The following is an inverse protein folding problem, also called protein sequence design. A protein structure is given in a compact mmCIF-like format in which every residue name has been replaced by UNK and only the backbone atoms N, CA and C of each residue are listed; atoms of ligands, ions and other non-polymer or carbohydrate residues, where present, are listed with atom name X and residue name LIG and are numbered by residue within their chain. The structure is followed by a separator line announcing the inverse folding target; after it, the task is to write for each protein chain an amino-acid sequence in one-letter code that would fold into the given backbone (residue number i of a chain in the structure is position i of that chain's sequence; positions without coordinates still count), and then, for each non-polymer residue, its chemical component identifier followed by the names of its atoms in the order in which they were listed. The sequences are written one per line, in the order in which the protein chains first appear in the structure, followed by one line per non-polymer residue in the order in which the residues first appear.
data_IF_631515074109
#
_entry.id   IF_631515074109
#
_cell.length_a   1.000
_cell.length_b   1.000
_cell.length_c   1.000
_cell.angle_alpha   90.00
_cell.angle_beta   90.00
_cell.angle_gamma   90.00
#
_symmetry.space_group_name_H-M   'P 1'
#
loop_
_entity.id
_entity.type
_entity.pdbx_description
1 polymer ?
#
# COMPACT_ATOMS: atom_id res chain seq x y z
N UNK A 1 9.78 -7.59 0.93
CA UNK A 1 8.21 -7.23 1.20
C UNK A 1 7.52 -7.32 2.42
N UNK A 2 7.37 -8.90 2.59
CA UNK A 2 6.67 -9.51 3.33
C UNK A 2 7.31 -9.17 4.83
N UNK A 3 8.30 -9.57 5.35
CA UNK A 3 8.80 -8.70 6.76
C UNK A 3 8.29 -7.44 7.27
N UNK A 4 8.12 -6.27 6.65
CA UNK A 4 7.71 -5.17 6.58
C UNK A 4 6.60 -5.09 6.89
N UNK A 5 5.56 -5.77 5.54
CA UNK A 5 3.96 -5.98 6.06
C UNK A 5 4.09 -6.69 7.48
N UNK A 6 4.66 -7.67 7.77
CA UNK A 6 4.42 -8.11 9.06
C UNK A 6 4.25 -7.27 10.01
N UNK A 7 5.59 -6.98 10.29
CA UNK A 7 6.38 -5.61 11.34
C UNK A 7 5.04 -4.36 11.26
N UNK A 8 4.51 -3.54 10.08
CA UNK A 8 3.88 -2.80 9.78
C UNK A 8 2.61 -3.12 10.85
N UNK A 9 2.12 -4.50 10.01
CA UNK A 9 0.78 -4.73 11.10
C UNK A 9 1.41 -4.86 12.57
N UNK A 10 1.91 -5.54 12.69
CA UNK A 10 2.21 -5.98 14.30
C UNK A 10 2.02 -4.53 15.16
N UNK A 11 2.78 -3.39 14.75
CA UNK A 11 2.95 -2.05 14.86
C UNK A 11 1.75 -1.35 14.84
N UNK A 12 0.64 -1.32 14.58
CA UNK A 12 -0.79 -1.41 14.35
C UNK A 12 -1.87 -1.94 14.87
N UNK A 13 -1.48 -3.32 15.10
CA UNK A 13 -2.54 -4.23 15.47
C UNK A 13 -1.85 -5.73 16.57
N UNK A 14 -2.79 -6.10 17.87
CA UNK A 14 -2.32 -7.09 18.36
C UNK A 14 -2.12 -8.16 17.44
N UNK A 15 -1.43 -8.42 16.55
CA UNK A 15 -1.20 -9.78 15.80
C UNK A 15 -0.71 -11.31 17.02
N UNK A 16 -1.07 -12.19 16.84
CA UNK A 16 -1.05 -13.54 17.57
C UNK A 16 0.03 -14.19 16.88
N UNK A 17 -0.78 -14.68 15.52
CA UNK A 17 0.18 -15.71 14.73
C UNK A 17 0.05 -15.60 13.27
N UNK A 18 0.93 -15.85 12.53
CA UNK A 18 1.23 -15.72 11.00
C UNK A 18 1.05 -16.84 10.05
N UNK A 19 0.45 -17.32 9.33
CA UNK A 19 0.65 -18.20 8.64
C UNK A 19 1.99 -17.82 7.19
N UNK A 20 2.53 -18.54 6.67
CA UNK A 20 3.07 -17.94 5.78
C UNK A 20 2.86 -19.14 4.83
N UNK A 21 3.22 -18.68 3.42
CA UNK A 21 3.71 -19.75 2.22
C UNK A 21 5.03 -19.53 1.26
N UNK A 22 5.70 -19.60 0.62
CA UNK A 22 6.09 -19.50 -0.46
C UNK A 22 6.81 -20.88 -1.50
N UNK A 23 6.41 -20.59 -2.60
CA UNK A 23 7.05 -22.18 -3.39
C UNK A 23 8.19 -22.28 -3.18
N UNK A 24 9.21 -21.48 -2.53
CA UNK A 24 10.88 -22.41 -2.07
C UNK A 24 9.97 -22.73 -0.17
N UNK A 25 10.72 -23.55 0.07
CA UNK A 25 10.17 -24.04 1.34
C UNK A 25 11.41 -23.43 2.13
N UNK A 26 12.60 -23.36 1.97
CA UNK A 26 13.50 -22.86 2.69
C UNK A 26 13.33 -21.17 2.96
N UNK A 27 12.34 -20.60 2.20
CA UNK A 27 12.43 -19.13 2.42
C UNK A 27 11.71 -18.88 3.08
N UNK A 28 10.06 -20.41 3.18
CA UNK A 28 9.18 -19.81 4.13
C UNK A 28 9.34 -20.33 5.72
N UNK A 29 10.46 -21.39 5.64
CA UNK A 29 10.71 -21.61 7.28
C UNK A 29 11.60 -20.79 7.51
N UNK A 30 12.50 -20.01 6.70
CA UNK A 30 13.50 -19.12 7.33
C UNK A 30 12.63 -17.77 7.88
N UNK A 31 11.42 -17.29 7.33
CA UNK A 31 10.85 -16.39 7.08
C UNK A 31 9.88 -16.33 8.69
N UNK A 32 9.54 -17.84 8.35
CA UNK A 32 8.46 -17.86 10.32
C UNK A 32 9.56 -17.72 11.03
N UNK A 33 10.79 -18.78 11.20
CA UNK A 33 11.62 -18.08 12.42
C UNK A 33 12.07 -16.90 13.02
N UNK A 34 12.45 -16.07 11.95
CA UNK A 34 12.15 -14.54 12.25
C UNK A 34 11.65 -13.48 12.36
N UNK A 35 10.88 -14.18 12.18
CA UNK A 35 9.25 -13.22 12.54
C UNK A 35 8.52 -13.52 13.59
N UNK A 36 8.81 -14.93 14.23
CA UNK A 36 8.71 -15.63 15.46
C UNK A 36 9.40 -14.72 16.49
N UNK A 37 10.83 -14.79 16.26
CA UNK A 37 12.01 -14.21 17.08
C UNK A 37 11.85 -12.59 17.73
N UNK A 38 11.14 -12.02 16.04
CA UNK A 38 11.55 -10.79 16.07
C UNK A 38 10.48 -10.24 16.88
N UNK A 39 9.11 -10.53 16.43
CA UNK A 39 7.93 -10.01 16.96
C UNK A 39 7.35 -11.03 18.19
N UNK A 40 7.71 -12.22 18.42
CA UNK A 40 7.09 -12.96 20.23
C UNK A 40 5.95 -13.30 19.42
N UNK A 41 5.56 -14.47 18.10
CA UNK A 41 4.54 -14.58 18.03
C UNK A 41 4.36 -16.35 17.58
N UNK A 42 3.39 -16.20 17.22
CA UNK A 42 3.60 -17.92 16.26
C UNK A 42 3.45 -17.77 15.06
N UNK A 43 4.73 -18.40 13.90
CA UNK A 43 4.85 -18.20 12.87
C UNK A 43 4.84 -19.68 12.34
N UNK A 44 3.97 -20.30 11.17
CA UNK A 44 3.80 -21.58 10.96
C UNK A 44 3.84 -21.59 9.13
N UNK A 45 5.12 -21.71 8.83
CA UNK A 45 5.31 -22.25 7.48
C UNK A 45 4.47 -23.30 6.76
N UNK A 46 3.37 -22.73 5.65
CA UNK A 46 2.52 -23.27 5.38
C UNK A 46 3.33 -24.58 3.91
N UNK A 47 2.15 -25.81 3.40
CA UNK A 47 2.66 -26.43 2.33
C UNK A 47 2.12 -26.17 1.44
N UNK A 48 0.94 -25.14 0.98
CA UNK A 48 -0.20 -24.19 0.09
C UNK A 48 -0.38 -22.76 0.13
N UNK A 49 -0.76 -22.30 -0.38
CA UNK A 49 -1.31 -20.77 -0.56
C UNK A 49 -3.02 -20.70 -0.10
N UNK A 50 -3.18 -21.93 0.17
CA UNK A 50 -4.55 -22.18 0.72
C UNK A 50 -4.54 -22.24 1.86
N UNK A 51 -3.57 -23.68 2.50
CA UNK A 51 -3.76 -23.51 3.76
C UNK A 51 -3.12 -22.16 4.56
N UNK A 52 -1.80 -20.91 3.75
CA UNK A 52 -1.89 -20.11 4.30
C UNK A 52 -2.78 -19.16 4.87
N UNK A 53 -3.89 -18.78 3.90
CA UNK A 53 -5.02 -18.24 3.34
C UNK A 53 -6.10 -18.79 4.56
N UNK A 54 -6.53 -20.04 4.78
CA UNK A 54 -7.46 -20.29 6.10
C UNK A 54 -7.77 -19.71 7.12
N UNK A 55 -8.16 -19.44 7.54
CA UNK A 55 -9.10 -18.85 9.21
C UNK A 55 -7.88 -18.16 9.49
N UNK A 56 -7.65 -16.69 8.24
CA UNK A 56 -7.05 -15.34 9.00
C UNK A 56 -7.36 -14.19 8.74
N UNK A 57 -7.76 -13.52 9.52
CA UNK A 57 -7.78 -12.28 9.53
C UNK A 57 -7.52 -11.04 8.27
N UNK A 58 -6.50 -11.39 8.10
CA UNK A 58 -5.90 -10.59 7.04
C UNK A 58 -4.51 -11.04 6.53
N UNK A 59 -5.08 -11.45 4.89
CA UNK A 59 -4.55 -11.82 3.32
C UNK A 59 -3.53 -10.97 2.96
N UNK A 60 -2.32 -11.09 3.35
CA UNK A 60 -1.00 -10.48 2.11
C UNK A 60 -0.54 -11.04 1.11
N UNK A 61 -0.42 -10.67 0.15
CA UNK A 61 0.38 -10.68 -0.97
C UNK A 61 1.94 -9.96 -0.73
N UNK A 62 2.83 -10.64 -1.21
CA UNK A 62 3.99 -9.94 -0.99
C UNK A 62 4.85 -10.14 -1.71
N UNK A 63 4.95 -10.68 -3.61
CA UNK A 63 5.80 -11.57 -3.99
C UNK A 63 5.87 -10.14 -5.39
N UNK A 64 6.68 -10.52 -6.60
CA UNK A 64 6.70 -10.46 -7.76
C UNK A 64 6.48 -11.35 -8.61
N UNK A 65 5.14 -12.30 -8.65
CA UNK A 65 4.88 -13.05 -9.29
C UNK A 65 4.18 -12.91 -10.17
N UNK A 66 4.55 -13.45 -11.84
CA UNK A 66 3.78 -12.97 -13.11
C UNK A 66 2.47 -13.51 -12.86
N UNK A 67 1.63 -14.38 -12.37
CA UNK A 67 0.62 -15.01 -11.96
C UNK A 67 -0.19 -14.49 -10.23
N UNK A 68 -1.40 -13.99 -10.51
CA UNK A 68 -1.93 -14.13 -9.20
C UNK A 68 -1.77 -14.72 -8.48
N UNK A 69 -1.67 -14.54 -7.17
CA UNK A 69 -1.47 -15.67 -5.97
C UNK A 69 -2.50 -15.43 -4.84
N UNK A 70 -3.49 -14.49 -5.08
CA UNK A 70 -5.10 -14.54 -4.32
C UNK A 70 -6.39 -14.52 -5.10
N UNK A 71 -6.79 -15.67 -4.88
CA UNK A 71 -8.06 -15.94 -5.58
C UNK A 71 -9.32 -16.07 -4.61
N UNK A 72 -10.90 -15.97 -5.11
CA UNK A 72 -12.04 -15.58 -4.69
C UNK A 72 -12.26 -16.95 -3.85
N UNK A 73 -11.73 -18.20 -3.83
CA UNK A 73 -11.97 -18.94 -3.14
C UNK A 73 -10.92 -19.08 -1.76
N UNK A 74 -10.08 -18.37 -1.49
CA UNK A 74 -9.42 -18.29 -0.52
C UNK A 74 -10.02 -17.29 0.30
N UNK A 75 -10.89 -16.30 0.23
CA UNK A 75 -11.73 -15.35 1.05
C UNK A 75 -12.13 -16.11 1.84
N UNK A 76 -12.59 -15.57 3.47
CA UNK A 76 -13.78 -15.97 3.89
C UNK A 76 -14.03 -14.30 4.40
N UNK A 77 -15.42 -14.46 4.49
CA UNK A 77 -16.01 -13.03 5.35
C UNK A 77 -14.93 -12.90 6.55
N UNK A 78 -15.35 -11.25 6.65
CA UNK A 78 -14.37 -10.42 7.39
C UNK A 78 -12.95 -10.26 6.73
N UNK A 79 -12.32 -10.95 5.98
CA UNK A 79 -11.32 -10.64 5.71
C UNK A 79 -10.26 -9.39 5.41
N UNK A 80 -9.30 -9.01 5.76
CA UNK A 80 -8.53 -7.85 5.26
C UNK A 80 -7.30 -8.12 3.61
N UNK A 81 -7.71 -7.86 2.92
CA UNK A 81 -6.63 -8.11 1.55
C UNK A 81 -5.70 -7.07 1.70
N UNK A 82 -4.05 -7.15 1.27
CA UNK A 82 -3.26 -6.11 0.89
C UNK A 82 -2.45 -7.03 -0.14
N UNK A 83 -1.88 -6.03 -1.11
CA UNK A 83 -0.88 -6.37 -2.15
C UNK A 83 -0.10 -5.56 -2.57
N UNK A 84 1.03 -5.79 -3.00
CA UNK A 84 2.25 -5.25 -2.92
C UNK A 84 2.38 -4.63 -4.59
N UNK A 85 1.68 -5.27 -5.60
CA UNK A 85 1.56 -5.56 -7.01
C UNK A 85 0.19 -6.00 -7.35
N UNK A 86 0.50 -6.50 -8.92
CA UNK A 86 -1.28 -6.91 -9.42
C UNK A 86 -1.28 -8.09 -9.17
N UNK A 87 -1.56 -8.74 -7.72
CA UNK A 87 -1.44 -10.37 -7.13
C UNK A 87 -3.05 -10.70 -7.15
N UNK A 88 -4.03 -10.03 -7.43
CA UNK A 88 -5.23 -10.40 -7.48
C UNK A 88 -6.15 -10.80 -8.25
N UNK A 89 -6.38 -12.26 -8.50
CA UNK A 89 -7.15 -13.06 -9.77
C UNK A 89 -8.37 -11.81 -10.05
N UNK A 90 -9.01 -11.90 -11.18
CA UNK A 90 -10.54 -11.24 -11.27
C UNK A 90 -11.38 -11.81 -10.54
N UNK A 91 -11.70 -13.10 -10.38
CA UNK A 91 -12.25 -13.31 -9.30
C UNK A 91 -12.45 -12.75 -7.93
N UNK A 92 -11.46 -12.14 -7.55
CA UNK A 92 -11.34 -11.59 -5.81
C UNK A 92 -12.34 -10.34 -6.19
N UNK A 93 -12.30 -9.51 -7.27
CA UNK A 93 -13.00 -8.13 -7.56
C UNK A 93 -14.48 -8.31 -6.94
N UNK A 94 -15.47 -9.20 -7.16
CA UNK A 94 -16.77 -9.37 -7.00
C UNK A 94 -17.07 -9.83 -5.82
N UNK A 95 -16.23 -10.15 -4.63
CA UNK A 95 -16.05 -10.31 -3.35
C UNK A 95 -15.48 -9.42 -2.36
N UNK A 96 -14.93 -8.08 -2.95
CA UNK A 96 -14.29 -7.36 -1.85
C UNK A 96 -16.05 -6.02 -1.75
N UNK A 97 -16.38 -5.95 -0.56
CA UNK A 97 -17.39 -5.41 0.16
C UNK A 97 -16.94 -3.83 0.03
N UNK A 98 -15.22 -3.32 0.45
CA UNK A 98 -15.06 -2.22 0.47
C UNK A 98 -13.36 -2.19 -0.05
N UNK A 99 -13.36 -1.50 -0.62
CA UNK A 99 -11.93 -1.07 -0.87
C UNK A 99 -11.36 0.63 -0.50
N UNK A 100 -10.44 0.34 -0.17
CA UNK A 100 -9.50 1.97 0.56
C UNK A 100 -8.61 2.19 -0.89
N UNK A 101 -8.54 3.16 -0.89
CA UNK A 101 -7.61 3.98 -1.45
C UNK A 101 -7.77 4.27 -2.58
N UNK A 102 -6.66 4.62 -4.11
CA UNK A 102 -7.10 4.42 -5.27
C UNK A 102 -7.21 5.23 -5.99
N UNK A 103 -8.24 6.10 -5.56
CA UNK A 103 -8.58 7.63 -6.12
C UNK A 103 -7.84 9.03 -6.12
N UNK A 104 -8.16 9.73 -7.30
CA UNK A 104 -7.35 11.32 -6.61
C UNK A 104 -7.74 11.83 -5.32
N UNK A 105 -9.09 11.80 -4.22
CA UNK A 105 -9.70 12.11 -3.43
C UNK A 105 -8.79 11.33 -2.12
N UNK A 106 -7.46 10.40 -2.43
CA UNK A 106 -6.51 9.51 -1.72
C UNK A 106 -5.40 10.69 -1.50
N UNK A 107 -5.12 11.82 -2.81
CA UNK A 107 -3.98 12.54 -2.87
C UNK A 107 -4.40 13.91 -2.60
N UNK A 108 -3.60 13.83 -1.10
CA UNK A 108 -3.79 15.33 -0.12
C UNK A 108 -2.88 15.74 0.72
N UNK A 109 -2.37 17.29 0.04
CA UNK A 109 -1.27 18.15 0.13
C UNK A 109 -2.10 19.06 1.12
N UNK A 110 -1.44 19.21 1.97
CA UNK A 110 -2.36 20.46 2.84
C UNK A 110 -3.14 20.67 2.99
N UNK A 111 -4.40 19.89 3.01
CA UNK A 111 -5.93 19.88 2.67
C UNK A 111 -6.05 20.00 1.25
N UNK A 112 -5.61 20.35 0.31
CA UNK A 112 -5.86 20.43 -0.86
C UNK A 112 -5.62 19.00 -1.82
N UNK A 113 -6.60 18.67 -2.54
CA UNK A 113 -6.42 17.81 -3.49
C UNK A 113 -5.63 17.89 -4.86
N UNK A 114 -4.73 16.78 -5.17
CA UNK A 114 -3.80 16.98 -6.51
C UNK A 114 -4.10 16.62 -7.52
N UNK A 115 -4.44 17.10 -8.52
CA UNK A 115 -5.00 16.62 -10.44
C UNK A 115 -3.44 15.71 -10.53
N UNK A 116 -3.77 14.01 -10.47
CA UNK A 116 -2.30 13.51 -11.31
C UNK A 116 -2.57 13.46 -12.55
N UNK A 117 -3.24 13.94 -13.27
CA UNK A 117 -3.28 14.44 -14.66
C UNK A 117 -2.54 15.95 -15.02
N UNK A 118 -1.90 16.48 -14.26
CA UNK A 118 -1.12 17.26 -14.38
C UNK A 118 0.28 17.10 -14.42
N UNK A 119 0.53 15.13 -13.92
CA UNK A 119 1.85 15.00 -13.79
C UNK A 119 2.05 14.03 -12.72
N UNK A 120 2.86 13.04 -12.11
CA UNK A 120 2.83 12.05 -11.01
C UNK A 120 3.44 12.87 -9.85
N UNK A 121 2.93 12.68 -8.68
CA UNK A 121 2.72 13.39 -7.37
C UNK A 121 4.20 13.48 -6.75
N UNK A 122 4.71 12.69 -7.20
CA UNK A 122 6.38 12.48 -6.75
C UNK A 122 6.93 13.48 -7.64
N UNK A 123 7.30 13.54 -8.73
CA UNK A 123 7.65 14.91 -9.63
C UNK A 123 6.89 16.17 -9.16
N UNK A 124 5.78 16.36 -9.04
CA UNK A 124 4.96 17.94 -8.31
C UNK A 124 5.22 18.34 -7.37
N UNK A 125 5.40 17.22 -6.16
CA UNK A 125 6.25 17.50 -5.01
C UNK A 125 7.36 18.04 -5.06
N UNK A 126 8.33 17.82 -6.09
CA UNK A 126 9.54 18.39 -6.46
C UNK A 126 9.85 19.80 -6.35
N UNK A 127 8.34 20.26 -6.57
CA UNK A 127 8.43 21.81 -7.46
C UNK A 127 7.21 22.66 -6.60
N UNK A 128 7.23 24.01 -5.60
CA UNK A 128 6.10 24.39 -5.08
C UNK A 128 5.15 24.80 -5.82
N UNK A 129 5.92 25.70 -7.04
CA UNK A 129 5.28 26.15 -8.09
C UNK A 129 4.52 24.54 -8.56
N UNK A 130 4.81 23.41 -8.92
CA UNK A 130 4.21 22.67 -9.96
C UNK A 130 3.14 22.27 -8.81
N UNK A 131 3.32 21.73 -7.85
CA UNK A 131 2.33 21.26 -6.74
C UNK A 131 1.16 22.29 -6.94
N UNK A 132 1.25 23.24 -6.55
CA UNK A 132 0.26 24.52 -6.39
C UNK A 132 -0.49 24.61 -7.44
N UNK A 133 0.18 24.73 -8.77
CA UNK A 133 -0.65 24.70 -10.30
C UNK A 133 -1.84 22.86 -10.51
N UNK A 134 -0.86 21.73 -9.83
CA UNK A 134 -1.71 20.98 -9.64
C UNK A 134 -3.01 20.82 -8.93
N UNK A 135 -3.05 21.58 -7.64
CA UNK A 135 -4.12 22.02 -7.13
C UNK A 135 -5.70 22.23 -7.19
N UNK A 136 -6.42 21.01 -7.25
CA UNK A 136 -7.57 21.15 -8.21
C UNK A 136 -8.35 20.64 -8.18
N UNK A 137 -9.68 20.63 -9.07
CA UNK A 137 -10.60 19.04 -8.93
C UNK A 137 -9.49 18.39 -10.17
N UNK A 138 -9.46 17.27 -9.08
CA UNK A 138 -8.97 16.03 -10.22
C UNK A 138 -10.13 15.59 -11.33
N UNK A 139 -9.07 15.30 -12.56
CA UNK A 139 -10.14 15.21 -13.42
C UNK A 139 -10.68 13.76 -13.26
N UNK A 140 -11.77 13.79 -13.83
CA UNK A 140 -12.21 12.07 -13.34
C UNK A 140 -11.17 10.87 -14.72
N UNK A 141 -10.49 10.30 -14.11
CA UNK A 141 -10.11 9.19 -15.25
C UNK A 141 -11.33 7.57 -15.52
N UNK A 142 -11.28 7.85 -16.85
CA UNK A 142 -12.49 6.64 -16.97
C UNK A 142 -11.93 5.16 -17.15
N UNK A 143 -10.70 4.68 -16.46
CA UNK A 143 -10.73 3.43 -16.22
C UNK A 143 -11.29 2.88 -14.98
N UNK A 144 -12.11 1.94 -14.47
CA UNK A 144 -12.75 1.34 -13.21
C UNK A 144 -12.99 -0.22 -13.56
N UNK A 145 -12.47 -0.98 -12.56
CA UNK A 145 -12.49 -2.40 -13.16
C UNK A 145 -13.74 -2.77 -13.11
N UNK A 146 -14.48 -3.01 -13.77
CA UNK A 146 -16.05 -3.79 -13.98
C UNK A 146 -16.43 -4.38 -13.12
N UNK A 147 -15.45 -5.33 -12.74
CA UNK A 147 -15.64 -6.34 -12.09
C UNK A 147 -15.64 -6.30 -10.71
N UNK A 148 -16.01 -4.79 -9.64
CA UNK A 148 -15.47 -4.55 -8.70
C UNK A 148 -16.84 -3.69 -8.61
N UNK A 149 -17.38 -4.13 -7.14
CA UNK A 149 -19.15 -3.94 -7.04
C UNK A 149 -19.47 -2.85 -5.84
N UNK A 150 -18.31 -3.35 -4.77
CA UNK A 150 -18.03 -2.57 -3.44
C UNK A 150 -18.27 -1.47 -3.34
N UNK A 151 -18.11 -0.77 -2.30
CA UNK A 151 -17.38 0.90 -1.93
C UNK A 151 -16.23 1.06 -1.85
N UNK A 152 -15.78 2.51 -2.39
CA UNK A 152 -14.60 3.14 -2.54
C UNK A 152 -14.27 3.68 -1.33
N UNK A 153 -14.03 4.04 -0.54
CA UNK A 153 -13.42 4.90 0.18
C UNK A 153 -12.10 5.19 0.02
N UNK A 154 -12.10 6.94 0.34
CA UNK A 154 -10.62 7.67 0.67
C UNK A 154 -9.99 7.29 1.55
N UNK A 155 -8.78 7.04 1.46
CA UNK A 155 -7.70 7.21 2.43
C UNK A 155 -8.13 8.21 3.93
N UNK A 156 -7.84 9.30 2.84
CA UNK A 156 -7.94 10.89 3.48
C UNK A 156 -9.75 10.86 4.27
N UNK A 157 -10.57 10.72 3.76
CA UNK A 157 -11.71 10.66 4.12
C UNK A 157 -12.14 9.22 5.18
N UNK A 158 -11.30 8.51 5.03
CA UNK A 158 -11.29 7.44 6.41
C UNK A 158 -10.65 7.97 7.41
N UNK A 159 -9.47 8.76 7.16
CA UNK A 159 -8.16 9.11 8.65
C UNK A 159 -9.37 10.22 9.19
N UNK A 160 -9.80 11.18 8.36
CA UNK A 160 -10.38 12.01 9.25
C UNK A 160 -12.21 12.12 9.91
N UNK A 161 -12.33 10.27 9.14
CA UNK A 161 -13.95 10.27 10.03
C UNK A 161 -14.97 9.96 8.91
N UNK A 162 -14.49 10.89 7.89
CA UNK A 162 -16.16 11.45 6.63
C UNK A 162 -16.69 10.42 6.31
N UNK A 163 -15.68 9.25 5.63
CA UNK A 163 -16.80 7.99 5.23
C UNK A 163 -16.16 6.98 6.08
N UNK A 164 -16.72 5.96 6.50
CA UNK A 164 -16.67 4.64 7.09
C UNK A 164 -15.72 4.05 5.99
N UNK A 165 -15.11 2.96 6.15
CA UNK A 165 -14.05 1.64 5.89
C UNK A 165 -15.62 0.53 6.20
N UNK A 166 -15.13 -0.49 6.96
CA UNK A 166 -16.52 -1.24 7.26
C UNK A 166 -17.38 -1.07 7.65
N UNK A 167 -18.63 -1.58 7.57
CA UNK A 167 -19.82 -1.42 8.06
C UNK A 167 -20.23 -2.42 8.98
N UNK A 168 -19.67 -3.63 8.83
CA UNK A 168 -19.87 -4.85 9.75
C UNK A 168 -18.68 -5.34 9.94
N UNK A 169 -18.57 -6.74 10.65
CA UNK A 169 -17.50 -7.48 10.88
C UNK A 169 -17.48 -8.78 9.51
N UNK A 170 -18.48 -9.18 8.48
CA UNK A 170 -18.57 -9.73 7.75
C UNK A 170 -17.91 -9.22 6.51
N UNK A 171 -17.68 -7.60 6.05
CA UNK A 171 -17.21 -7.20 4.98
C UNK A 171 -15.80 -7.61 4.79
N UNK A 172 -15.48 -8.17 3.23
CA UNK A 172 -14.29 -8.17 2.61
C UNK A 172 -13.58 -7.13 2.41
N UNK A 173 -12.70 -6.13 2.68
CA UNK A 173 -11.86 -4.99 2.23
C UNK A 173 -10.59 -5.44 1.99
N UNK A 174 -10.64 -4.67 0.95
CA UNK A 174 -8.91 -4.09 0.32
C UNK A 174 -8.08 -2.98 0.78
N UNK A 175 -7.01 -2.78 0.68
CA UNK A 175 -6.36 -1.23 0.66
C UNK A 175 -5.93 -1.02 -0.36
N UNK A 176 -5.74 -1.96 -1.49
CA UNK A 176 -4.93 -1.66 -3.00
C UNK A 176 -4.88 -2.69 -4.11
N UNK A 177 -5.22 -2.20 -4.91
CA UNK A 177 -5.65 -3.06 -5.95
C UNK A 177 -7.02 -2.99 -6.52
N UNK A 178 -7.84 -2.39 -6.45
CA UNK A 178 -9.05 -2.05 -7.16
C UNK A 178 -8.80 -0.76 -8.20
N UNK A 179 -8.51 -0.65 -8.98
CA UNK A 179 -8.50 0.12 -10.05
C UNK A 179 -9.16 1.41 -10.27
N UNK A 180 -9.64 2.55 -10.07
CA UNK A 180 -10.38 3.35 -9.68
C UNK A 180 -9.84 4.66 -10.37
N UNK A 181 -9.86 5.20 -11.59
CA UNK A 181 -9.53 6.69 -12.16
C UNK A 181 -7.86 6.64 -11.84
N UNK A 182 -6.98 6.68 -13.15
CA UNK A 182 -5.85 6.20 -13.40
C UNK A 182 -5.35 4.61 -12.39
N UNK A 183 -3.69 4.50 -12.84
CA UNK A 183 -3.56 3.53 -12.01
C UNK A 183 -3.01 3.59 -10.58
N UNK A 184 -2.83 2.60 -9.73
CA UNK A 184 -3.20 2.04 -8.61
C UNK A 184 -2.42 3.52 -8.03
N UNK A 185 -2.98 4.39 -7.62
CA UNK A 185 -2.66 5.77 -7.25
C UNK A 185 -1.98 6.27 -6.08
N UNK A 186 -1.42 4.85 -5.31
CA UNK A 186 -0.54 5.73 -4.65
C UNK A 186 0.92 4.90 -4.56
N UNK A 187 2.12 5.49 -4.60
CA UNK A 187 2.93 5.19 -4.02
C UNK A 187 4.07 6.29 -3.77
N UNK A 188 4.17 7.45 -4.80
CA UNK A 188 4.83 8.51 -4.80
C UNK A 188 4.65 9.33 -3.57
N UNK A 189 4.08 10.10 -3.36
CA UNK A 189 3.60 11.01 -2.44
C UNK A 189 4.04 9.83 -0.56
N UNK A 190 3.83 8.95 -0.47
CA UNK A 190 3.87 8.57 0.80
C UNK A 190 5.66 8.01 1.22
N UNK A 191 6.32 8.11 0.05
CA UNK A 191 7.80 7.86 -0.22
C UNK A 191 7.89 9.70 0.12
N UNK A 192 7.76 10.20 -0.46
CA UNK A 192 8.18 11.80 -0.03
C UNK A 192 7.65 12.17 1.35
N UNK A 193 6.72 11.71 1.91
CA UNK A 193 6.06 11.85 3.26
C UNK A 193 7.34 11.23 4.20
N UNK A 194 7.55 9.96 4.03
CA UNK A 194 8.08 9.55 4.94
C UNK A 194 10.15 10.16 4.61
N UNK A 195 10.50 10.11 3.41
CA UNK A 195 11.80 10.13 3.29
C UNK A 195 11.74 11.88 3.60
N UNK A 196 11.07 13.20 3.83
CA UNK A 196 11.19 14.08 4.36
C UNK A 196 10.87 14.09 6.13
N UNK A 197 10.69 13.10 6.68
CA UNK A 197 10.54 12.78 7.62
C UNK A 197 11.81 11.87 8.49
N UNK A 198 12.30 11.40 7.61
CA UNK A 198 13.56 10.16 8.05
C UNK A 198 14.74 11.72 7.55
N UNK A 199 14.82 12.56 7.05
CA UNK A 199 15.92 13.73 6.62
C UNK A 199 15.83 14.56 7.88
N UNK A 200 14.25 15.35 7.83
CA UNK A 200 14.65 16.01 9.21
C UNK A 200 14.89 15.58 10.49
N UNK A 201 14.97 14.02 10.69
CA UNK A 201 15.15 13.52 12.04
C UNK A 201 16.85 13.11 11.96
N UNK A 202 17.21 12.86 10.68
CA UNK A 202 18.22 12.64 10.77
C UNK A 202 19.52 14.09 10.83
N UNK A 203 18.93 15.38 10.42
CA UNK A 203 19.48 16.86 10.34
C UNK A 203 19.08 16.62 11.70
N UNK A 204 18.19 17.19 12.39
CA UNK A 204 17.86 17.10 14.07
C UNK A 204 19.15 16.17 15.00
N UNK A 205 19.38 15.37 14.48
CA UNK A 205 20.23 13.93 14.81
C UNK A 205 22.02 14.39 14.64
N UNK A 206 21.94 15.42 13.75
CA UNK A 206 23.80 15.31 13.55
C UNK A 206 23.45 14.47 12.26
N UNK A 207 23.09 13.38 11.95
CA UNK A 207 23.64 12.42 10.90
C UNK A 207 23.57 12.83 9.84
N UNK A 208 24.38 12.26 9.09
CA UNK A 208 24.64 12.20 7.31
C UNK A 208 25.67 13.48 6.85
N UNK A 209 25.93 13.25 5.47
CA UNK A 209 27.09 14.35 4.93
C UNK A 209 26.55 15.04 3.80
N UNK A 210 26.85 16.27 4.43
CA UNK A 210 26.74 17.37 3.00
C UNK A 210 27.80 17.11 1.80
N UNK A 211 26.81 16.94 1.17
CA UNK A 211 27.56 16.58 -0.77
C UNK A 211 27.98 18.25 -1.17
N UNK A 212 28.86 18.75 -1.66
CA UNK A 212 28.77 20.00 -2.52
C UNK A 212 27.92 19.95 -3.75
N UNK A 213 26.97 21.05 -3.92
CA UNK A 213 26.51 21.38 -4.99
C UNK A 213 26.81 20.97 -6.31
N UNK A 214 28.23 21.80 -6.14
CA UNK A 214 29.23 22.04 -7.03
C UNK A 214 29.32 20.26 -7.86
N UNK A 215 29.66 19.36 -6.61
CA UNK A 215 30.14 18.13 -8.02
C UNK A 215 28.75 17.97 -9.01
N UNK A 216 27.83 18.36 -8.65
CA UNK A 216 26.52 18.09 -9.48
C UNK A 216 26.13 18.95 -10.53
N UNK A 217 26.61 20.19 -10.48
CA UNK A 217 26.41 20.91 -11.44
C UNK A 217 27.56 21.57 -12.39
N UNK A 218 26.53 21.89 -13.36
CA UNK A 218 27.85 22.15 -14.74
C UNK A 218 27.24 23.26 -15.54
N UNK A 219 28.15 24.46 -15.53
CA UNK A 219 27.64 25.49 -16.19
C UNK A 219 27.56 25.19 -17.52
N UNK A 220 26.57 25.22 -18.26
CA UNK A 220 25.83 25.00 -20.03
C UNK A 220 26.96 26.06 -20.32
N UNK A 221 27.16 27.57 -20.47
CA UNK A 221 27.42 28.82 -21.10
C UNK A 221 28.20 29.86 -20.43
N UNK A 222 28.91 29.98 -20.77
CA UNK A 222 29.82 31.15 -20.52
C UNK A 222 29.19 32.79 -20.67
#
# INVERSE_FOLDING_TARGET
MARSHLMAFAAVRKIKKVKVFSPNRDHRVTYAREMEQALDIEATPCNSPEEAAKDVDILATCTNAQESTAHARMLEPGMHLTQVSREFAPDVYPKLDVCIGGGPSSQVVEGARIDDAQGFPTYLAGSVAALERAKGPARPRASKNKNFHGRLVSLAHLITGETPGRLTDREISASSGVKVGGEDSVKGLQFVTVGSLVYDRARAAGLGRELPTDWFLQDIRD
#
